data_IF_825532326505
#
_entry.id   IF_825532326505
#
_cell.length_a   1.000
_cell.length_b   1.000
_cell.length_c   1.000
_cell.angle_alpha   90.00
_cell.angle_beta   90.00
_cell.angle_gamma   90.00
#
_symmetry.space_group_name_H-M   'P 1'
#
loop_
_entity.id
_entity.type
_entity.pdbx_description
1 polymer ?
#
# COMPACT_ATOMS: atom_id res chain seq x y z
N UNK A 1 21.95 -7.78 1.49
CA UNK A 1 21.34 -7.91 2.79
C UNK A 1 19.99 -9.15 2.07
N UNK A 2 20.04 -10.46 2.00
CA UNK A 2 18.19 -11.25 2.07
C UNK A 2 17.79 -11.25 3.03
N UNK A 3 16.38 -10.56 2.74
CA UNK A 3 15.04 -10.53 3.63
C UNK A 3 14.62 -11.74 3.73
N UNK A 4 14.53 -12.19 4.51
CA UNK A 4 13.76 -13.85 4.91
C UNK A 4 12.16 -13.04 5.02
N UNK A 5 11.14 -13.43 4.00
CA UNK A 5 10.07 -12.87 4.06
C UNK A 5 9.28 -13.96 5.03
N UNK A 6 7.78 -13.96 5.52
CA UNK A 6 6.69 -14.91 5.74
C UNK A 6 6.51 -15.90 4.08
N UNK A 7 6.79 -16.75 4.19
CA UNK A 7 7.07 -17.58 2.87
C UNK A 7 4.95 -18.22 2.24
N UNK A 8 5.09 -16.76 1.46
CA UNK A 8 3.41 -17.30 1.00
C UNK A 8 3.31 -18.03 -0.22
N UNK A 9 2.75 -19.26 -0.35
CA UNK A 9 2.75 -19.98 -1.96
C UNK A 9 3.34 -19.16 -2.73
N UNK A 10 3.31 -18.89 -3.84
CA UNK A 10 3.75 -17.68 -5.12
C UNK A 10 3.39 -19.22 -6.27
N UNK A 11 2.58 -18.37 -6.95
CA UNK A 11 2.22 -19.17 -9.10
C UNK A 11 3.63 -19.31 -9.44
N UNK A 12 3.69 -20.00 -10.96
CA UNK A 12 4.79 -19.85 -11.37
C UNK A 12 4.89 -18.32 -11.86
N UNK A 13 4.57 -17.65 -11.56
CA UNK A 13 5.41 -15.95 -12.09
C UNK A 13 5.21 -15.34 -10.89
N UNK A 14 5.84 -15.92 -10.20
CA UNK A 14 6.05 -15.44 -8.30
C UNK A 14 4.85 -14.83 -7.74
N UNK A 15 3.35 -14.51 -8.37
CA UNK A 15 2.71 -13.57 -7.86
C UNK A 15 2.19 -14.77 -6.33
N UNK A 16 0.97 -14.29 -5.43
CA UNK A 16 0.68 -14.91 -4.58
C UNK A 16 -0.45 -16.18 -4.94
N UNK A 17 0.03 -17.32 -4.61
CA UNK A 17 -1.07 -18.05 -5.39
C UNK A 17 -2.47 -17.49 -4.35
N UNK A 18 -3.17 -17.55 -4.58
CA UNK A 18 -4.31 -17.60 -3.77
C UNK A 18 -5.11 -18.51 -3.28
N UNK A 19 -4.98 -19.49 -4.55
CA UNK A 19 -5.52 -20.80 -4.20
C UNK A 19 -4.83 -21.73 -3.77
N UNK A 20 -4.00 -21.36 -2.92
CA UNK A 20 -3.21 -22.41 -1.85
C UNK A 20 -3.65 -21.58 -0.43
N UNK A 21 -3.98 -20.23 -0.02
CA UNK A 21 -4.88 -19.12 0.84
C UNK A 21 -4.84 -19.47 1.48
N UNK A 22 -4.89 -21.45 2.17
CA UNK A 22 -5.85 -22.08 3.31
C UNK A 22 -4.74 -21.63 4.41
N UNK A 23 -3.04 -20.89 4.24
CA UNK A 23 -2.36 -20.78 5.41
C UNK A 23 -1.92 -19.17 5.18
N UNK A 24 -2.25 -18.85 5.04
CA UNK A 24 -2.44 -16.80 5.23
C UNK A 24 -3.16 -16.66 6.11
N UNK A 25 -2.20 -15.83 7.15
CA UNK A 25 -3.00 -15.29 8.11
C UNK A 25 -4.25 -14.73 7.62
N UNK A 26 -5.55 -14.79 8.37
CA UNK A 26 -6.65 -14.59 8.24
C UNK A 26 -6.69 -12.84 8.11
N UNK A 27 -6.23 -11.92 7.19
CA UNK A 27 -6.55 -10.79 7.04
C UNK A 27 -7.65 -10.51 6.84
N UNK A 28 -7.44 -9.33 7.93
CA UNK A 28 -9.18 -8.45 7.36
C UNK A 28 -8.81 -7.36 7.92
N UNK A 29 -7.77 -6.69 8.18
CA UNK A 29 -7.67 -5.45 8.24
C UNK A 29 -6.40 -4.75 7.35
N UNK A 30 -6.48 -3.97 6.51
CA UNK A 30 -5.31 -3.85 5.95
C UNK A 30 -4.86 -2.42 5.58
N UNK A 31 -4.10 -1.78 6.07
CA UNK A 31 -3.20 -0.50 6.10
C UNK A 31 -3.07 -0.15 4.78
N UNK A 32 -3.64 0.26 4.05
CA UNK A 32 -3.34 1.38 2.65
C UNK A 32 -2.73 2.54 2.55
N UNK A 33 -1.76 2.41 1.83
CA UNK A 33 -1.12 3.74 1.65
C UNK A 33 -0.57 4.17 0.18
N UNK A 34 -1.07 5.00 0.06
CA UNK A 34 -0.76 5.59 -1.62
C UNK A 34 -0.90 7.04 -2.15
N UNK A 35 0.02 7.38 -3.30
CA UNK A 35 0.28 9.23 -3.26
C UNK A 35 -1.18 9.66 -3.44
N UNK A 36 -0.86 11.33 -2.93
CA UNK A 36 -2.06 12.19 -2.56
C UNK A 36 -2.55 11.96 -3.76
N UNK A 37 -1.72 11.85 -5.30
CA UNK A 37 -2.89 12.21 -6.41
C UNK A 37 -4.02 11.29 -6.37
N UNK A 38 -3.95 9.90 -6.35
CA UNK A 38 -4.40 8.79 -6.38
C UNK A 38 -5.80 8.37 -5.40
N UNK A 39 -5.76 9.09 -4.32
CA UNK A 39 -6.90 9.35 -3.42
C UNK A 39 -8.35 9.75 -3.88
N UNK A 40 -9.21 9.41 -4.03
CA UNK A 40 -11.08 10.16 -4.42
C UNK A 40 -11.33 10.35 -5.55
N UNK A 41 -10.31 9.10 -6.37
CA UNK A 41 -10.24 8.69 -7.75
C UNK A 41 -10.80 7.35 -8.55
N UNK A 42 -10.79 7.54 -9.77
CA UNK A 42 -11.39 6.25 -9.75
C UNK A 42 -10.12 4.69 -9.94
N UNK A 43 -9.37 4.85 -9.15
CA UNK A 43 -8.06 3.89 -9.06
C UNK A 43 -8.24 3.40 -7.33
N UNK A 44 -8.65 4.34 -7.07
CA UNK A 44 -8.52 4.22 -4.88
C UNK A 44 -9.78 3.21 -5.17
N UNK A 45 -11.01 3.62 -5.90
CA UNK A 45 -12.24 2.82 -6.17
C UNK A 45 -11.94 1.28 -6.24
N UNK A 46 -11.27 1.26 -7.57
CA UNK A 46 -11.13 0.08 -7.69
C UNK A 46 -10.27 -0.71 -7.08
N UNK A 47 -9.27 -0.22 -5.92
CA UNK A 47 -8.28 -0.78 -4.71
C UNK A 47 -9.37 -1.04 -4.06
N UNK A 48 -9.99 -0.22 -3.65
CA UNK A 48 -11.56 -0.54 -2.48
C UNK A 48 -12.05 -1.48 -2.49
N UNK A 49 -12.45 -1.87 -3.75
CA UNK A 49 -13.46 -2.72 -4.43
C UNK A 49 -12.99 -4.13 -4.12
N UNK A 50 -11.69 -4.25 -4.48
CA UNK A 50 -11.00 -5.43 -4.76
C UNK A 50 -10.74 -5.90 -3.72
N UNK A 51 -10.09 -4.97 -2.61
CA UNK A 51 -10.08 -5.41 -1.06
C UNK A 51 -11.26 -6.02 -0.55
N UNK A 52 -12.31 -5.46 -0.71
CA UNK A 52 -14.14 -5.91 0.00
C UNK A 52 -14.07 -7.40 -0.99
N UNK A 53 -13.91 -7.08 -2.44
CA UNK A 53 -14.08 -8.89 -2.92
C UNK A 53 -12.94 -9.56 -2.12
N UNK A 54 -12.00 -9.42 -1.05
CA UNK A 54 -11.65 -10.36 -0.87
C UNK A 54 -12.16 -10.76 0.83
N UNK A 55 -12.73 -9.42 0.96
CA UNK A 55 -13.34 -9.25 2.55
C UNK A 55 -12.25 -8.97 3.51
N UNK A 56 -11.02 -7.66 2.73
CA UNK A 56 -10.34 -7.15 3.75
C UNK A 56 -10.69 -5.99 3.66
N UNK A 57 -10.86 -5.31 4.83
CA UNK A 57 -11.32 -3.52 4.99
C UNK A 57 -10.19 -2.89 5.08
N UNK A 58 -9.88 -1.82 4.38
CA UNK A 58 -8.95 -0.54 4.69
C UNK A 58 -8.72 0.20 6.06
N UNK A 59 -8.18 0.27 6.55
CA UNK A 59 -7.89 1.17 7.61
C UNK A 59 -6.85 2.04 6.68
N UNK A 60 -7.53 3.74 6.75
CA UNK A 60 -7.21 4.21 6.32
C UNK A 60 -6.66 5.42 7.17
N UNK A 61 -5.67 6.25 7.25
CA UNK A 61 -5.37 7.29 8.25
C UNK A 61 -6.11 8.49 8.10
N UNK A 62 -6.91 8.26 6.71
CA UNK A 62 -7.99 9.91 6.60
C UNK A 62 -9.22 9.51 6.29
N UNK A 63 -9.60 8.23 7.12
CA UNK A 63 -11.03 8.16 7.63
C UNK A 63 -11.70 8.83 8.52
N UNK A 64 -12.74 9.31 8.51
CA UNK A 64 -13.24 10.38 9.77
C UNK A 64 -12.78 10.19 10.77
N UNK A 65 -12.71 8.66 11.15
CA UNK A 65 -12.71 8.14 12.50
C UNK A 65 -11.41 9.00 12.99
N UNK A 66 -10.59 8.94 12.03
CA UNK A 66 -9.20 8.96 12.08
C UNK A 66 -8.26 10.56 12.31
N UNK A 67 -9.33 11.25 12.17
CA UNK A 67 -8.88 12.99 11.34
C UNK A 67 -8.77 13.79 12.92
N UNK A 68 -9.43 13.22 14.10
CA UNK A 68 -8.92 14.22 15.21
C UNK A 68 -7.47 13.11 15.74
N UNK A 69 -7.04 12.57 15.78
CA UNK A 69 -5.88 11.78 15.65
C UNK A 69 -4.70 11.89 15.12
N UNK A 70 -5.22 11.59 14.04
CA UNK A 70 -3.71 12.89 12.77
C UNK A 70 -3.69 13.90 12.90
N UNK A 71 -4.11 14.70 13.56
CA UNK A 71 -4.10 16.19 13.48
C UNK A 71 -3.12 16.31 14.62
N UNK A 72 -2.96 15.63 15.78
CA UNK A 72 -2.35 16.00 16.81
C UNK A 72 -0.44 15.14 17.36
N UNK A 73 -0.91 13.63 16.61
CA UNK A 73 0.37 12.85 16.64
C UNK A 73 1.18 12.23 15.38
N UNK A 74 0.95 12.81 14.46
CA UNK A 74 0.99 12.24 13.22
C UNK A 74 1.96 11.12 13.20
N UNK A 75 3.27 10.81 13.59
CA UNK A 75 4.37 9.77 13.33
C UNK A 75 3.45 8.42 14.67
N UNK A 76 3.37 8.92 15.74
CA UNK A 76 3.17 7.80 16.55
C UNK A 76 1.31 7.13 16.16
N UNK A 77 0.54 7.91 15.50
CA UNK A 77 -0.59 7.24 15.11
C UNK A 77 -0.40 6.89 13.85
N UNK A 78 0.41 7.14 13.22
CA UNK A 78 0.32 6.10 11.67
C UNK A 78 1.26 4.91 11.79
N UNK A 79 2.08 4.83 12.86
CA UNK A 79 2.95 3.75 13.24
C UNK A 79 1.63 2.69 13.90
N UNK A 80 1.22 3.36 15.02
CA UNK A 80 0.40 2.62 15.50
C UNK A 80 -0.75 1.76 14.95
N UNK A 81 -1.11 2.65 13.87
CA UNK A 81 -2.61 2.18 12.87
C UNK A 81 -1.97 1.05 11.69
N UNK A 82 -0.84 1.56 11.46
CA UNK A 82 0.16 0.22 9.96
C UNK A 82 0.11 -0.98 11.63
N UNK A 83 0.35 -0.80 12.74
CA UNK A 83 0.78 -1.93 14.03
C UNK A 83 -0.63 -2.84 14.32
N UNK A 84 -1.74 -1.93 14.08
CA UNK A 84 -3.19 -2.46 14.31
C UNK A 84 -4.32 -3.46 13.33
N UNK A 85 -2.97 -2.97 12.25
CA UNK A 85 -3.66 -4.06 11.06
C UNK A 85 -2.75 -5.32 10.47
N UNK A 86 -3.36 -6.39 9.45
CA UNK A 86 -3.08 -7.73 9.56
C UNK A 86 -2.11 -7.48 8.19
N UNK A 87 -2.28 -6.46 7.66
CA UNK A 87 -0.91 -6.56 6.31
C UNK A 87 -1.23 -4.96 6.05
N UNK A 88 0.21 -4.32 5.18
CA UNK A 88 0.07 -2.92 4.77
C UNK A 88 -0.03 -3.33 3.10
N UNK A 89 -0.96 -2.67 2.51
CA UNK A 89 -0.90 -3.08 0.95
C UNK A 89 -0.54 -1.19 0.62
N UNK A 90 0.37 -1.15 -0.39
CA UNK A 90 0.70 0.25 -1.15
C UNK A 90 0.92 0.69 -2.17
N UNK A 91 1.04 1.40 -3.00
CA UNK A 91 1.13 2.25 -4.29
C UNK A 91 2.27 2.66 -4.40
N UNK A 92 3.19 2.24 -5.57
CA UNK A 92 4.33 3.11 -6.20
C UNK A 92 4.02 3.87 -6.90
N UNK A 93 4.91 4.69 -7.09
CA UNK A 93 4.80 5.77 -8.60
C UNK A 93 5.15 4.83 -10.14
N UNK A 94 5.05 5.22 -11.09
CA UNK A 94 5.32 4.66 -12.48
C UNK A 94 6.76 3.73 -12.31
N UNK A 95 7.90 4.70 -11.85
CA UNK A 95 9.19 5.08 -11.76
C UNK A 95 9.21 3.97 -10.38
N UNK A 96 8.41 3.11 -9.76
CA UNK A 96 8.72 2.53 -8.62
C UNK A 96 8.81 2.71 -7.45
N UNK A 97 9.11 4.55 -7.23
CA UNK A 97 9.28 5.46 -6.26
C UNK A 97 8.16 5.06 -5.48
N UNK A 98 8.30 5.31 -3.66
CA UNK A 98 7.29 5.04 -3.22
C UNK A 98 7.86 6.56 -2.32
N UNK A 99 6.67 7.38 -2.08
CA UNK A 99 6.32 8.40 -0.91
C UNK A 99 7.40 8.41 0.21
N UNK A 100 7.18 9.36 1.05
CA UNK A 100 8.03 9.60 2.55
C UNK A 100 7.41 9.23 3.06
N UNK A 101 5.77 8.94 3.06
CA UNK A 101 4.91 8.09 4.24
C UNK A 101 4.59 6.91 4.02
N UNK A 102 4.98 6.20 2.63
CA UNK A 102 4.58 5.08 2.28
C UNK A 102 5.43 4.62 2.70
N UNK A 103 7.07 4.88 2.76
CA UNK A 103 8.23 4.56 3.07
C UNK A 103 8.32 3.87 4.37
N UNK A 104 8.07 5.23 5.49
CA UNK A 104 7.83 5.14 6.49
C UNK A 104 7.07 4.06 7.08
N UNK A 105 5.63 4.31 6.46
CA UNK A 105 4.52 2.71 6.28
C UNK A 105 4.65 1.36 6.08
N UNK A 106 5.79 1.44 5.27
CA UNK A 106 6.49 0.04 4.93
C UNK A 106 7.60 -0.41 5.99
N UNK A 107 8.23 0.37 6.86
CA UNK A 107 9.47 -0.01 7.35
C UNK A 107 9.04 -0.37 8.41
N UNK A 108 7.55 0.51 9.18
CA UNK A 108 6.53 0.26 10.42
C UNK A 108 6.09 -1.14 10.34
N UNK A 109 5.56 -1.76 8.87
CA UNK A 109 5.22 -3.08 8.81
C UNK A 109 6.20 -4.40 8.98
N UNK A 110 7.12 -3.93 8.11
CA UNK A 110 8.44 -4.64 8.46
C UNK A 110 9.15 -4.79 10.02
N UNK A 111 9.00 -3.75 10.73
CA UNK A 111 9.60 -4.14 11.69
C UNK A 111 8.61 -4.84 12.77
N UNK A 112 7.16 -4.55 12.43
CA UNK A 112 6.06 -6.17 12.86
C UNK A 112 6.05 -7.47 12.26
N UNK A 113 7.16 -7.43 11.11
CA UNK A 113 6.71 -8.52 10.57
C UNK A 113 5.34 -8.53 9.95
N UNK A 114 4.53 -7.56 9.93
CA UNK A 114 3.65 -7.64 8.73
C UNK A 114 3.58 -7.76 7.49
N UNK A 115 2.72 -8.48 6.69
CA UNK A 115 2.16 -8.81 5.14
C UNK A 115 2.69 -7.20 4.51
N UNK A 116 3.17 -7.33 3.16
CA UNK A 116 3.23 -6.38 2.01
C UNK A 116 2.86 -6.74 1.19
N UNK A 117 1.89 -6.11 0.32
CA UNK A 117 1.38 -6.07 -0.90
C UNK A 117 1.59 -4.70 -1.35
N UNK A 118 1.72 -5.26 -2.85
CA UNK A 118 1.95 -3.69 -3.66
C UNK A 118 0.69 -3.67 -4.64
N UNK A 119 0.54 -2.64 -4.72
CA UNK A 119 -0.74 -2.42 -5.76
C UNK A 119 -0.01 -1.84 -7.13
N UNK A 120 -0.87 -2.42 -8.35
CA UNK A 120 -0.70 -1.99 -9.67
C UNK A 120 -1.68 -1.48 -10.05
N UNK A 121 -2.07 -0.55 -11.29
CA UNK A 121 -2.49 -0.72 -11.86
C UNK A 121 -2.32 -1.68 -13.37
N UNK A 122 -3.20 -1.87 -14.38
CA UNK A 122 -3.10 -2.61 -15.15
C UNK A 122 -3.24 -1.22 -15.91
N UNK A 123 -2.86 -0.42 -17.16
CA UNK A 123 -3.43 0.54 -17.62
C UNK A 123 -4.30 0.17 -18.84
N UNK A 124 -5.55 -0.64 -18.61
CA UNK A 124 -6.40 -1.09 -19.56
C UNK A 124 -7.78 -0.93 -19.15
N UNK A 125 -8.12 -1.72 -17.67
CA UNK A 125 -9.63 -2.10 -17.95
C UNK A 125 -10.03 -2.06 -16.61
N UNK A 126 -9.11 -0.88 -15.14
CA UNK A 126 -9.93 -0.96 -14.45
C UNK A 126 -9.32 -1.84 -13.14
N UNK A 127 -9.08 -3.24 -13.27
CA UNK A 127 -8.48 -3.84 -12.75
C UNK A 127 -6.84 -3.81 -12.38
N UNK A 128 -7.28 -4.13 -10.73
CA UNK A 128 -6.43 -3.76 -9.92
C UNK A 128 -5.12 -4.99 -9.57
N UNK A 129 -3.57 -5.30 -9.62
CA UNK A 129 -3.40 -6.11 -9.57
C UNK A 129 -2.86 -5.90 -8.10
N UNK A 130 -2.85 -6.79 -7.12
CA UNK A 130 -1.84 -7.28 -5.82
C UNK A 130 -1.12 -8.01 -5.82
N UNK A 131 0.21 -7.72 -5.47
CA UNK A 131 1.52 -8.95 -5.55
C UNK A 131 2.02 -8.57 -4.29
N UNK A 132 2.24 -9.55 -3.58
CA UNK A 132 2.71 -9.77 -2.24
C UNK A 132 4.67 -9.83 -1.79
N UNK A 133 4.73 -10.02 -1.06
CA UNK A 133 6.33 -9.58 -0.16
C UNK A 133 7.39 -10.15 -1.52
N UNK A 134 7.16 -11.38 -2.30
CA UNK A 134 8.03 -12.22 -2.72
C UNK A 134 7.77 -11.17 -4.37
N UNK A 135 6.91 -10.32 -4.95
CA UNK A 135 7.21 -9.93 -6.18
C UNK A 135 6.73 -8.38 -5.78
N UNK A 136 7.38 -8.27 -4.52
CA UNK A 136 7.70 -6.36 -4.64
C UNK A 136 8.57 -5.54 -4.99
N UNK A 137 8.36 -4.82 -6.31
CA UNK A 137 9.51 -3.99 -6.80
C UNK A 137 8.96 -2.62 -6.36
N UNK A 138 9.75 -2.37 -5.33
CA UNK A 138 9.75 -0.93 -5.25
C UNK A 138 11.71 -0.34 -5.03
N UNK A 139 11.63 0.83 -5.96
CA UNK A 139 13.22 1.38 -5.87
C UNK A 139 13.65 2.19 -5.06
N UNK A 140 12.62 2.79 -4.28
CA UNK A 140 13.53 3.67 -3.01
C UNK A 140 12.34 4.52 -2.36
N UNK A 141 12.39 4.80 -1.26
CA UNK A 141 11.68 6.02 -0.33
C UNK A 141 12.31 7.38 -1.16
N UNK A 142 11.31 8.04 -1.11
CA UNK A 142 11.38 9.93 -1.60
C UNK A 142 11.50 10.48 -0.39
N UNK A 143 12.17 11.49 -0.18
CA UNK A 143 12.23 12.25 1.14
C UNK A 143 11.09 13.23 1.09
N UNK A 144 10.75 13.66 2.00
CA UNK A 144 9.54 14.95 1.69
C UNK A 144 9.33 16.09 0.76
N UNK A 145 10.21 16.59 0.18
CA UNK A 145 10.84 17.51 -0.38
C UNK A 145 10.85 16.59 -1.89
N UNK A 146 11.58 15.75 -2.11
CA UNK A 146 10.96 14.84 -3.51
C UNK A 146 9.49 14.71 -3.73
N UNK A 147 8.89 14.13 -3.00
CA UNK A 147 7.71 13.84 -2.62
C UNK A 147 6.28 14.88 -3.09
N UNK A 148 6.78 15.61 -2.28
CA UNK A 148 6.21 17.15 -2.65
C UNK A 148 6.09 17.78 -4.62
N UNK A 149 7.49 17.66 -4.45
CA UNK A 149 7.67 17.71 -6.08
C UNK A 149 7.21 16.92 -7.01
N UNK A 150 6.99 15.50 -6.79
CA UNK A 150 6.48 14.96 -7.76
C UNK A 150 4.94 14.69 -8.03
N UNK A 151 4.64 14.95 -6.20
CA UNK A 151 2.88 15.70 -6.64
C UNK A 151 2.53 16.53 -7.38
N UNK A 152 3.36 17.96 -7.17
CA UNK A 152 3.21 18.60 -8.02
C UNK A 152 3.21 18.72 -9.43
N UNK A 153 4.11 17.53 -10.25
CA UNK A 153 4.66 17.39 -11.59
C UNK A 153 3.45 16.80 -12.03
N UNK A 154 2.90 15.62 -11.54
CA UNK A 154 1.81 15.16 -12.07
C UNK A 154 0.75 15.47 -11.46
N UNK A 155 0.03 16.24 -10.97
CA UNK A 155 -0.88 17.34 -11.12
C UNK A 155 -1.28 18.54 -11.80
N UNK A 156 0.07 18.96 -12.65
CA UNK A 156 0.74 19.61 -12.96
C UNK A 156 0.77 19.68 -14.38
N UNK A 157 0.96 17.77 -14.98
CA UNK A 157 0.76 17.31 -15.94
C UNK A 157 -1.07 17.05 -16.23
N UNK A 158 -1.67 16.58 -15.33
CA UNK A 158 -3.15 16.42 -15.91
C UNK A 158 -4.10 17.72 -16.30
N UNK A 159 -3.65 18.81 -15.58
CA UNK A 159 -4.02 19.89 -15.62
C UNK A 159 -3.99 20.47 -17.45
N UNK A 160 -3.06 19.68 -17.93
CA UNK A 160 -2.45 20.34 -19.70
C UNK A 160 -3.65 19.78 -20.19
#
# INVERSE_FOLDING_TARGET
MDRDFAHFPTDADGYIDFSEASRAPAISRVYLSMPETDYGGAFERSVTDEFARRGWNVVSPRAPENEAAHAKEELQFFQALVWSSDALAFVAFADGAVTAETDRAIASAEGADLPLFQIFHDGSGGDVRIVGSHGIVFDQGLSVAETRARVDAIKAGRAS
#
